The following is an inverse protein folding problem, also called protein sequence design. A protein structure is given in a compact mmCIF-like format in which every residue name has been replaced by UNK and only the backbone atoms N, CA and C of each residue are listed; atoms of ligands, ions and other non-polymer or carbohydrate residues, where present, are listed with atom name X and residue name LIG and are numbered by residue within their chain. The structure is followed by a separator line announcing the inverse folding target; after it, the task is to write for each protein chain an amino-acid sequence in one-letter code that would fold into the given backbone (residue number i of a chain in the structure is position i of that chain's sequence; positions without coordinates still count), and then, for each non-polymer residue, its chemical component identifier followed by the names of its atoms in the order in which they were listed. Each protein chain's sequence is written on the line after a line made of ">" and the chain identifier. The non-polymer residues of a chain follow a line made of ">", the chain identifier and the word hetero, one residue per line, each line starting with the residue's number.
data_IF_452269758533
#
_entry.id   IF_452269758533
#
_cell.length_a   1.000
_cell.length_b   1.000
_cell.length_c   1.000
_cell.angle_alpha   90.00
_cell.angle_beta   90.00
_cell.angle_gamma   90.00
#
_symmetry.space_group_name_H-M   'P 1'
#
loop_
_entity.id
_entity.type
_entity.pdbx_description
1 polymer ?
#
# COMPACT_ATOMS: atom_id res chain seq x y z
N UNK A 1 3.67 -14.72 -2.10
CA UNK A 1 3.21 -14.31 -2.99
C UNK A 1 2.60 -12.87 -2.73
N UNK A 2 2.90 -11.67 -2.92
CA UNK A 2 2.17 -10.57 -2.56
C UNK A 2 0.84 -9.95 -3.09
N UNK A 3 -0.33 -9.85 -2.57
CA UNK A 3 -1.23 -8.96 -2.86
C UNK A 3 -1.56 -7.96 -2.74
N UNK A 4 -2.20 -7.06 -3.64
CA UNK A 4 -2.20 -5.77 -3.26
C UNK A 4 -4.01 -5.18 -3.83
N UNK A 5 -4.95 -5.14 -3.52
CA UNK A 5 -6.20 -4.26 -3.50
C UNK A 5 -7.18 -6.08 -3.97
N UNK A 6 -6.71 -6.78 -3.29
CA UNK A 6 -6.91 -8.42 -3.77
C UNK A 6 -6.43 -8.92 -5.23
N UNK A 7 -5.47 -8.16 -5.61
CA UNK A 7 -4.67 -8.78 -6.94
C UNK A 7 -3.45 -8.99 -6.63
N UNK A 8 -3.30 -10.31 -7.52
CA UNK A 8 -1.73 -10.74 -7.27
C UNK A 8 -0.47 -9.42 -7.95
N UNK A 9 0.28 -9.00 -7.42
CA UNK A 9 1.30 -7.99 -7.48
C UNK A 9 2.61 -9.03 -7.32
N UNK A 10 3.20 -9.05 -8.76
CA UNK A 10 4.76 -9.68 -9.02
C UNK A 10 6.01 -8.30 -8.82
N UNK A 11 7.06 -8.88 -8.55
CA UNK A 11 7.97 -8.01 -8.84
C UNK A 11 7.86 -6.60 -7.88
N UNK A 12 7.32 -6.22 -6.77
CA UNK A 12 7.17 -5.71 -5.71
C UNK A 12 7.74 -5.69 -4.47
N UNK A 13 8.20 -6.81 -4.21
CA UNK A 13 9.07 -7.19 -3.17
C UNK A 13 10.18 -6.21 -2.72
N UNK A 14 10.71 -5.76 -2.04
CA UNK A 14 11.49 -4.68 -1.57
C UNK A 14 11.45 -3.36 -2.22
N UNK A 15 10.34 -3.31 -2.62
CA UNK A 15 9.80 -1.43 -2.78
C UNK A 15 9.32 -1.16 -1.53
N UNK A 16 9.25 0.36 -1.13
CA UNK A 16 8.64 0.49 0.14
C UNK A 16 7.11 0.97 -0.63
N UNK A 17 6.62 0.59 0.27
CA UNK A 17 5.06 1.60 0.17
C UNK A 17 5.28 2.89 -0.27
N UNK A 18 5.67 4.18 -0.54
CA UNK A 18 5.72 4.96 -0.78
C UNK A 18 6.21 5.01 -2.17
N UNK A 19 6.87 4.04 -2.23
CA UNK A 19 7.63 3.88 -3.82
C UNK A 19 6.28 3.47 -4.57
N UNK A 20 6.10 2.43 -4.03
CA UNK A 20 4.89 1.27 -4.66
C UNK A 20 3.75 2.26 -5.39
N UNK A 21 3.20 3.18 -4.30
CA UNK A 21 2.19 4.52 -4.36
C UNK A 21 2.65 5.37 -5.17
N UNK A 22 4.05 5.64 -5.34
CA UNK A 22 4.28 6.84 -6.27
C UNK A 22 4.42 6.10 -7.31
N UNK A 23 4.88 4.89 -7.72
CA UNK A 23 4.74 4.17 -9.23
C UNK A 23 3.45 4.04 -9.28
N UNK A 24 2.52 4.08 -9.31
CA UNK A 24 1.03 3.44 -9.37
C UNK A 24 0.32 5.02 -9.20
N UNK A 25 0.88 6.15 -9.31
CA UNK A 25 -0.03 7.50 -9.23
C UNK A 25 -0.90 7.62 -7.88
N UNK A 26 -0.87 7.12 -6.81
CA UNK A 26 -1.52 7.37 -5.95
C UNK A 26 -1.28 8.68 -5.45
N UNK A 27 -2.01 9.19 -4.59
CA UNK A 27 -1.79 10.47 -3.64
C UNK A 27 -1.79 10.14 -2.30
N UNK A 28 -1.47 9.46 -1.55
CA UNK A 28 -1.01 9.04 -0.10
C UNK A 28 -1.64 10.33 1.01
N UNK A 29 -2.31 11.51 0.02
CA UNK A 29 -2.91 12.62 1.07
C UNK A 29 -4.36 12.01 1.50
N UNK A 30 -4.63 11.43 0.40
CA UNK A 30 -6.34 10.99 -0.03
C UNK A 30 -6.18 8.98 0.40
N UNK A 31 -5.59 8.63 0.97
CA UNK A 31 -5.24 7.36 0.85
C UNK A 31 -5.18 6.57 2.07
N UNK A 32 -5.42 5.74 2.96
CA UNK A 32 -4.98 5.00 3.38
C UNK A 32 -4.41 3.47 3.72
N UNK A 33 -3.21 2.84 3.64
CA UNK A 33 -2.64 1.70 3.65
C UNK A 33 -2.83 1.09 4.63
N UNK A 34 -3.42 -0.21 4.87
CA UNK A 34 -3.20 -1.32 5.56
C UNK A 34 -2.99 -2.49 5.40
N UNK A 35 -1.82 -2.89 5.81
CA UNK A 35 -1.16 -3.95 5.98
C UNK A 35 -1.39 -5.01 6.89
N UNK A 36 -1.08 -6.68 6.24
CA UNK A 36 -1.65 -7.71 7.14
C UNK A 36 -2.65 -7.22 8.12
N UNK A 37 -4.05 -6.46 7.61
CA UNK A 37 -5.15 -6.52 7.95
C UNK A 37 -4.57 -5.14 9.29
N UNK A 38 -3.90 -4.35 9.12
CA UNK A 38 -3.37 -3.41 10.13
C UNK A 38 -2.85 -2.41 9.43
N UNK A 39 -3.62 -1.26 10.38
CA UNK A 39 -3.59 0.43 9.46
C UNK A 39 -1.74 0.81 9.67
N UNK A 40 -1.30 1.13 7.99
CA UNK A 40 -0.35 1.54 8.50
C UNK A 40 0.29 2.95 8.54
N UNK A 41 0.66 3.26 9.54
CA UNK A 41 1.26 4.97 9.71
C UNK A 41 1.51 6.11 8.62
N UNK A 42 1.35 6.59 8.21
CA UNK A 42 1.67 7.79 6.75
C UNK A 42 2.90 7.98 7.05
N UNK A 43 3.63 7.66 8.44
CA UNK A 43 5.20 7.80 8.27
C UNK A 43 5.83 6.75 8.34
N UNK A 44 5.67 5.91 8.19
CA UNK A 44 6.11 4.60 7.83
C UNK A 44 6.40 3.78 6.71
N UNK A 45 5.55 4.66 5.63
CA UNK A 45 5.49 4.72 4.06
C UNK A 45 6.70 4.49 3.46
N UNK A 46 7.58 5.18 3.76
CA UNK A 46 9.10 5.48 3.37
C UNK A 46 9.74 4.55 3.59
N UNK A 47 9.48 3.81 5.06
CA UNK A 47 10.51 2.89 5.98
C UNK A 47 10.35 1.50 5.57
N UNK A 48 8.66 0.93 5.35
CA UNK A 48 7.98 -0.11 5.38
C UNK A 48 8.06 -0.67 3.80
N UNK A 49 9.04 -1.87 3.58
CA UNK A 49 9.09 -2.20 2.75
C UNK A 49 8.51 -3.48 2.06
N UNK A 50 7.92 -3.77 1.39
CA UNK A 50 6.66 -4.94 1.09
C UNK A 50 7.87 -6.38 1.04
N UNK A 51 7.23 -7.37 1.94
CA UNK A 51 7.97 -8.82 1.38
C UNK A 51 6.72 -9.49 1.21
N UNK A 52 7.18 -10.73 0.94
CA UNK A 52 6.92 -11.84 0.61
C UNK A 52 5.69 -12.19 0.80
N UNK A 53 4.68 -12.66 0.23
CA UNK A 53 3.22 -12.86 1.16
C UNK A 53 2.58 -11.52 1.90
N UNK A 54 2.60 -10.32 2.12
CA UNK A 54 2.53 -9.51 2.16
C UNK A 54 0.89 -9.06 1.61
N UNK A 55 -0.38 -8.35 2.36
CA UNK A 55 -1.21 -8.45 1.45
C UNK A 55 -1.45 -6.62 1.85
N UNK A 56 -1.46 -5.79 1.13
CA UNK A 56 -1.84 -4.36 1.31
C UNK A 56 -2.86 -4.13 0.57
N UNK A 57 -4.04 -3.40 1.34
CA UNK A 57 -5.24 -2.65 1.50
C UNK A 57 -5.11 -1.50 0.77
N UNK A 58 -4.84 -0.63 -0.27
CA UNK A 58 -4.82 0.80 -0.41
C UNK A 58 -6.31 1.31 -0.63
N UNK A 59 -7.21 1.84 0.63
CA UNK A 59 -8.36 2.50 0.47
C UNK A 59 -8.08 4.10 0.51
N UNK A 60 -9.35 4.68 -0.34
CA UNK A 60 -9.72 5.53 -1.00
C UNK A 60 -10.70 7.01 -0.06
N UNK A 61 -10.82 7.50 0.37
CA UNK A 61 -11.94 8.15 0.62
C UNK A 61 -13.12 8.57 0.05
N UNK A 62 -13.99 8.07 -0.73
CA UNK A 62 -14.96 8.21 -1.30
C UNK A 62 -15.90 9.02 -0.50
N UNK A 63 -15.75 10.19 -0.23
CA UNK A 63 -16.88 11.03 0.46
C UNK A 63 -17.92 11.06 -0.20
N UNK A 64 -18.83 10.53 0.27
CA UNK A 64 -20.28 10.45 0.20
C UNK A 64 -21.33 11.88 0.69
N UNK A 65 -22.28 12.74 -0.25
CA UNK A 65 -22.52 13.46 0.66
C UNK A 65 -23.98 12.81 0.90
#
# INVERSE_FOLDING_TARGET
>A
MVKINGKEAADVCGMTISQYLSANNYNPKHIVVELNEEILPKTEYDSTAIADGDVVEILSFMGGG
#
